data_IF_866366096134
#
_entry.id   IF_866366096134
#
_cell.length_a   1.000
_cell.length_b   1.000
_cell.length_c   1.000
_cell.angle_alpha   90.00
_cell.angle_beta   90.00
_cell.angle_gamma   90.00
#
_symmetry.space_group_name_H-M   'P 1'
#
loop_
_entity.id
_entity.type
_entity.pdbx_description
1 polymer ?
#
# COMPACT_ATOMS: atom_id res chain seq x y z
N UNK A 1 -0.70 -5.79 11.10
CA UNK A 1 1.13 -6.11 10.80
C UNK A 1 1.41 -7.57 11.33
N UNK A 2 1.07 -7.40 12.67
CA UNK A 2 2.01 -8.62 13.70
C UNK A 2 1.16 -10.11 13.04
N UNK A 3 0.00 -10.32 13.07
CA UNK A 3 -1.02 -11.47 12.61
C UNK A 3 -0.18 -12.14 12.10
N UNK A 4 0.72 -11.20 10.38
CA UNK A 4 0.93 -12.05 9.22
C UNK A 4 2.33 -12.76 9.31
N UNK A 5 3.15 -11.89 10.03
CA UNK A 5 4.36 -12.17 10.70
C UNK A 5 4.33 -13.57 11.05
N UNK A 6 3.11 -13.54 12.16
CA UNK A 6 2.93 -15.23 13.33
C UNK A 6 2.46 -16.11 12.71
N UNK A 7 1.56 -15.90 11.32
CA UNK A 7 1.26 -16.82 10.65
C UNK A 7 2.04 -17.91 9.87
N UNK A 8 3.16 -16.74 9.19
CA UNK A 8 4.52 -17.22 8.36
C UNK A 8 5.35 -18.23 9.11
N UNK A 9 5.62 -17.10 10.32
CA UNK A 9 6.59 -17.91 11.28
C UNK A 9 6.13 -19.14 11.64
N UNK A 10 4.89 -19.13 11.94
CA UNK A 10 4.39 -20.59 12.44
C UNK A 10 4.23 -22.13 11.60
N UNK A 11 4.12 -21.50 10.22
CA UNK A 11 4.27 -22.27 9.29
C UNK A 11 5.70 -22.83 8.60
N UNK A 12 6.98 -21.79 8.77
CA UNK A 12 8.05 -22.28 8.65
C UNK A 12 8.29 -23.32 10.13
N UNK A 13 7.95 -22.99 11.12
CA UNK A 13 8.50 -24.13 12.20
C UNK A 13 7.75 -25.24 12.25
N UNK A 14 6.42 -25.76 11.77
CA UNK A 14 5.88 -26.52 11.43
C UNK A 14 6.60 -27.22 9.99
N UNK A 15 7.24 -26.92 9.24
CA UNK A 15 7.60 -27.95 8.32
C UNK A 15 8.71 -28.33 9.32
N UNK A 16 9.63 -27.90 9.67
CA UNK A 16 11.05 -28.39 10.17
C UNK A 16 11.21 -29.63 10.95
N UNK A 17 9.85 -29.77 11.46
CA UNK A 17 9.49 -30.93 12.60
C UNK A 17 9.57 -32.47 11.66
N UNK A 18 9.39 -32.33 10.69
CA UNK A 18 9.00 -33.19 9.20
C UNK A 18 9.99 -34.01 8.74
N UNK A 19 11.46 -33.36 8.81
CA UNK A 19 12.24 -33.80 7.76
C UNK A 19 13.78 -34.62 8.65
N UNK A 20 13.37 -34.82 9.89
CA UNK A 20 13.88 -35.58 10.66
C UNK A 20 13.63 -36.64 10.88
N UNK A 21 13.89 -37.59 9.93
CA UNK A 21 13.64 -39.14 9.82
C UNK A 21 14.83 -40.03 9.03
N UNK A 22 15.90 -39.75 8.59
CA UNK A 22 17.05 -40.49 8.33
C UNK A 22 17.80 -41.53 9.32
N UNK A 23 17.29 -42.86 8.98
CA UNK A 23 18.31 -43.40 9.66
C UNK A 23 19.10 -44.43 8.10
N UNK A 24 20.71 -44.49 8.21
CA UNK A 24 20.98 -45.22 7.32
C UNK A 24 21.32 -46.97 7.31
N UNK A 25 21.71 -47.48 6.39
CA UNK A 25 21.68 -49.14 5.94
C UNK A 25 21.13 -49.79 4.62
N UNK A 26 21.50 -50.14 4.08
CA UNK A 26 23.32 -50.91 3.48
C UNK A 26 22.79 -51.53 2.28
N UNK A 27 23.66 -52.00 1.09
CA UNK A 27 23.73 -52.58 0.09
C UNK A 27 23.70 -52.52 -0.76
N UNK A 28 24.05 -52.70 -2.43
CA UNK A 28 24.29 -53.07 -3.39
C UNK A 28 23.09 -54.17 -3.75
N UNK A 29 22.62 -53.49 -5.48
CA UNK A 29 23.00 -54.68 -6.47
C UNK A 29 22.33 -54.26 -7.97
N UNK A 30 22.19 -54.75 -9.06
CA UNK A 30 22.15 -55.45 -10.20
C UNK A 30 21.17 -54.32 -11.11
N UNK A 31 21.29 -54.27 -12.50
CA UNK A 31 20.83 -53.82 -13.90
C UNK A 31 18.99 -55.04 -13.89
N UNK A 32 18.45 -53.76 -14.49
CA UNK A 32 18.17 -53.90 -15.74
C UNK A 32 16.98 -52.72 -15.95
N UNK A 33 16.73 -52.77 -17.74
CA UNK A 33 15.97 -52.49 -18.36
C UNK A 33 15.05 -50.96 -18.37
N UNK A 34 15.37 -50.32 -19.22
CA UNK A 34 14.50 -50.04 -20.37
C UNK A 34 13.00 -50.66 -20.79
N UNK A 35 11.99 -49.27 -20.64
CA UNK A 35 10.84 -49.47 -21.13
C UNK A 35 9.54 -49.03 -20.44
N UNK A 36 9.34 -48.31 -19.85
CA UNK A 36 7.54 -48.20 -19.69
C UNK A 36 7.54 -46.58 -20.57
N UNK A 37 6.71 -46.06 -21.22
CA UNK A 37 6.32 -44.82 -21.64
C UNK A 37 4.73 -45.00 -21.83
N UNK A 38 4.28 -44.47 -20.85
CA UNK A 38 2.33 -44.57 -20.70
C UNK A 38 2.37 -42.83 -20.25
N UNK A 39 0.79 -42.48 -20.91
CA UNK A 39 0.87 -41.24 -20.79
C UNK A 39 0.47 -40.74 -19.28
N UNK A 40 0.99 -40.04 -18.38
CA UNK A 40 0.14 -39.26 -17.11
C UNK A 40 0.12 -38.42 -17.50
N UNK A 41 -0.79 -37.35 -18.48
CA UNK A 41 -1.71 -36.38 -18.93
C UNK A 41 -2.66 -35.93 -18.23
N UNK A 42 -2.67 -36.46 -16.76
CA UNK A 42 -3.79 -35.59 -15.37
C UNK A 42 -3.14 -34.90 -14.33
N UNK A 43 -1.75 -35.75 -13.91
CA UNK A 43 -1.03 -35.18 -13.04
C UNK A 43 0.21 -34.19 -12.93
N UNK A 44 0.27 -33.83 -14.53
CA UNK A 44 0.82 -32.28 -14.92
C UNK A 44 0.29 -31.40 -14.92
N UNK A 45 -0.82 -31.00 -14.59
CA UNK A 45 -1.90 -29.86 -14.68
C UNK A 45 -1.78 -29.29 -13.26
N UNK A 46 -1.52 -30.08 -11.86
CA UNK A 46 -1.48 -29.67 -10.54
C UNK A 46 -0.34 -28.86 -10.28
N UNK A 47 0.86 -29.27 -10.97
CA UNK A 47 2.56 -28.94 -10.76
C UNK A 47 2.59 -27.53 -11.42
N UNK A 48 1.98 -27.44 -12.46
CA UNK A 48 1.96 -26.13 -13.34
C UNK A 48 1.84 -25.18 -12.58
N UNK A 49 0.36 -25.27 -12.01
CA UNK A 49 -0.48 -24.48 -10.91
C UNK A 49 0.25 -23.54 -10.08
N UNK A 50 1.33 -25.13 -9.23
CA UNK A 50 2.17 -24.71 -8.38
C UNK A 50 3.31 -23.90 -8.07
N UNK A 51 3.49 -23.73 -9.95
CA UNK A 51 5.07 -23.07 -10.15
C UNK A 51 4.47 -21.87 -10.82
N UNK A 52 3.50 -21.95 -11.32
CA UNK A 52 2.49 -20.53 -11.97
C UNK A 52 2.21 -19.59 -10.33
N UNK A 53 2.10 -20.28 -9.53
CA UNK A 53 1.60 -19.40 -8.40
C UNK A 53 2.85 -18.88 -6.82
N UNK A 54 3.74 -19.75 -8.07
CA UNK A 54 4.90 -19.65 -6.85
C UNK A 54 6.09 -18.41 -7.50
N UNK A 55 5.42 -18.12 -8.94
CA UNK A 55 6.18 -17.56 -9.48
C UNK A 55 6.02 -16.03 -9.23
N UNK A 56 4.84 -16.13 -9.65
CA UNK A 56 3.42 -15.05 -9.13
C UNK A 56 4.02 -14.28 -7.47
N UNK A 57 3.88 -15.07 -6.78
CA UNK A 57 4.29 -15.22 -5.43
C UNK A 57 5.81 -14.07 -5.15
N UNK A 58 6.68 -14.77 -6.69
CA UNK A 58 8.08 -14.23 -6.14
C UNK A 58 8.11 -13.17 -6.63
N UNK A 59 7.40 -12.80 -7.94
CA UNK A 59 7.39 -11.00 -8.85
C UNK A 59 5.87 -10.64 -8.05
N UNK A 60 5.09 -10.82 -7.01
CA UNK A 60 4.53 -9.81 -6.45
C UNK A 60 5.42 -9.49 -5.21
N UNK A 61 6.19 -10.60 -4.43
CA UNK A 61 6.78 -10.70 -2.88
C UNK A 61 7.75 -9.27 -3.69
N UNK A 62 8.55 -9.44 -4.38
CA UNK A 62 10.47 -8.77 -5.07
C UNK A 62 9.46 -7.70 -5.60
N UNK A 63 8.62 -7.19 -5.80
CA UNK A 63 8.30 -5.84 -6.76
C UNK A 63 8.29 -4.77 -5.47
N UNK A 64 7.24 -5.50 -4.69
CA UNK A 64 6.73 -4.75 -2.94
C UNK A 64 8.21 -4.24 -2.51
N UNK A 65 9.29 -5.33 -2.27
CA UNK A 65 10.57 -4.94 -1.57
C UNK A 65 11.66 -3.86 -2.25
N UNK A 66 11.50 -4.28 -4.04
CA UNK A 66 12.21 -3.31 -4.17
C UNK A 66 11.72 -1.65 -4.41
N UNK A 67 10.23 -1.54 -4.38
CA UNK A 67 9.95 0.22 -4.46
C UNK A 67 10.20 0.50 -3.08
N UNK A 68 9.80 -0.28 -1.64
CA UNK A 68 10.23 0.34 -0.39
C UNK A 68 11.52 0.73 0.01
N UNK A 69 12.64 0.03 -0.48
CA UNK A 69 13.92 -0.12 -0.61
C UNK A 69 15.00 1.27 -1.60
N UNK A 70 13.69 1.88 -2.82
CA UNK A 70 13.78 2.77 -3.77
C UNK A 70 13.63 4.27 -2.56
N UNK A 71 11.92 3.71 -2.29
CA UNK A 71 11.46 4.83 -1.53
C UNK A 71 12.82 5.72 -0.12
N UNK A 72 13.34 4.34 0.39
CA UNK A 72 14.06 4.37 2.08
C UNK A 72 15.51 5.54 1.41
N UNK A 73 15.90 4.69 -0.04
CA UNK A 73 17.74 5.87 -0.59
C UNK A 73 17.08 7.34 -0.92
N UNK A 74 15.76 7.33 -1.62
CA UNK A 74 15.53 8.60 -2.24
C UNK A 74 14.82 9.31 -0.90
N UNK A 75 14.58 8.89 -0.06
CA UNK A 75 14.43 9.63 1.34
C UNK A 75 15.57 10.14 1.87
N UNK A 76 16.57 9.01 2.30
CA UNK A 76 17.39 9.03 2.78
C UNK A 76 18.62 10.62 2.04
N UNK A 77 18.45 10.21 0.45
CA UNK A 77 18.99 11.72 -0.13
C UNK A 77 18.55 12.66 0.38
N UNK A 78 16.96 12.96 0.45
CA UNK A 78 16.36 14.42 0.96
C UNK A 78 16.73 14.53 2.38
N UNK A 79 16.65 13.57 3.05
CA UNK A 79 17.29 13.93 4.44
C UNK A 79 18.54 14.74 4.47
N UNK A 80 19.46 13.67 3.52
CA UNK A 80 20.75 14.60 4.07
C UNK A 80 20.90 15.92 3.17
N UNK A 81 20.27 16.37 2.13
CA UNK A 81 19.99 17.32 1.17
C UNK A 81 19.34 18.65 2.45
N UNK A 82 18.40 18.36 3.41
CA UNK A 82 17.77 19.54 4.42
C UNK A 82 18.83 19.58 5.62
N UNK A 83 19.91 18.29 5.54
CA UNK A 83 20.36 18.29 6.63
C UNK A 83 19.54 17.98 7.79
N UNK A 84 18.67 17.36 7.25
CA UNK A 84 17.28 16.41 8.18
C UNK A 84 18.12 15.54 9.43
N UNK A 85 19.15 15.15 9.39
CA UNK A 85 20.01 14.05 10.38
C UNK A 85 20.93 14.57 11.68
N UNK A 86 20.59 16.23 11.52
CA UNK A 86 21.24 16.98 12.98
C UNK A 86 20.18 16.83 14.11
N UNK A 87 21.29 16.29 15.37
CA UNK A 87 20.39 16.17 16.38
C UNK A 87 19.13 17.50 16.90
N UNK A 88 19.65 18.57 16.70
CA UNK A 88 19.09 19.80 17.00
C UNK A 88 17.49 19.72 16.20
N UNK A 89 17.28 18.53 15.10
CA UNK A 89 15.46 18.82 14.52
C UNK A 89 15.31 17.22 15.19
N UNK A 90 15.75 17.18 16.33
CA UNK A 90 14.72 16.09 17.72
C UNK A 90 14.29 17.24 18.12
N UNK A 91 14.88 18.52 18.37
CA UNK A 91 13.99 18.93 19.54
C UNK A 91 12.37 19.86 18.92
N UNK A 92 11.58 19.54 19.70
CA UNK A 92 10.23 19.90 19.22
C UNK A 92 9.46 18.84 18.82
N UNK A 93 9.67 17.58 18.92
CA UNK A 93 8.84 16.85 18.69
C UNK A 93 8.44 16.00 17.42
N UNK A 94 7.73 15.10 16.71
CA UNK A 94 6.89 14.73 15.70
C UNK A 94 5.86 15.66 15.09
N UNK A 95 6.35 16.33 13.71
CA UNK A 95 5.04 17.16 13.40
C UNK A 95 4.08 16.38 13.01
N UNK A 96 3.98 15.17 12.36
CA UNK A 96 2.99 14.39 11.84
C UNK A 96 2.74 13.10 12.17
N UNK A 97 3.51 12.62 13.12
CA UNK A 97 3.34 11.30 13.11
C UNK A 97 2.30 11.44 14.78
N UNK A 98 2.67 11.98 15.58
CA UNK A 98 1.55 12.07 16.39
C UNK A 98 0.35 12.18 16.39
N UNK A 99 0.33 13.41 15.50
CA UNK A 99 -1.26 13.09 14.82
C UNK A 99 -1.41 11.92 14.28
N UNK A 100 -1.12 11.53 13.67
CA UNK A 100 -1.41 10.37 12.96
C UNK A 100 -1.72 9.27 13.51
N UNK A 101 -1.16 8.93 14.61
CA UNK A 101 -1.07 8.11 15.61
C UNK A 101 -2.35 8.34 16.19
N UNK A 102 -3.11 9.46 16.65
CA UNK A 102 -3.79 10.03 17.19
C UNK A 102 -5.47 9.76 17.17
N UNK A 103 -5.53 9.36 15.72
CA UNK A 103 -7.16 8.86 15.46
C UNK A 103 -7.07 7.84 14.88
N UNK A 104 -8.23 7.44 15.65
CA UNK A 104 -9.11 5.97 14.78
C UNK A 104 -9.38 6.45 13.89
N UNK A 105 -10.15 5.39 12.80
CA UNK A 105 -10.89 5.53 11.95
C UNK A 105 -10.28 5.35 10.29
N UNK A 106 -11.11 4.77 9.82
CA UNK A 106 -10.28 4.64 7.60
C UNK A 106 -10.64 6.57 7.70
N UNK A 107 -12.07 6.70 7.43
CA UNK A 107 -12.43 7.95 7.04
C UNK A 107 -11.37 9.35 7.80
N UNK A 108 -11.73 9.26 9.33
CA UNK A 108 -10.67 10.37 9.99
C UNK A 108 -8.93 10.08 9.26
N UNK A 109 -8.22 8.88 9.10
CA UNK A 109 -7.10 9.09 9.03
C UNK A 109 -6.52 9.81 7.49
N UNK A 110 -7.70 9.69 6.46
CA UNK A 110 -7.80 9.99 5.23
C UNK A 110 -8.15 11.78 5.13
N UNK A 111 -8.53 12.01 6.02
CA UNK A 111 -8.84 13.53 6.48
C UNK A 111 -7.21 14.40 6.47
N UNK A 112 -6.42 13.46 7.49
CA UNK A 112 -5.07 14.06 7.95
C UNK A 112 -3.82 13.93 6.67
N UNK A 113 -4.44 12.34 6.37
CA UNK A 113 -2.84 11.84 5.02
C UNK A 113 -3.51 13.33 4.22
N UNK A 114 -4.72 13.54 3.86
CA UNK A 114 -4.76 14.59 2.45
C UNK A 114 -4.49 15.73 2.93
N UNK A 115 -4.08 16.30 4.40
CA UNK A 115 -3.61 17.66 4.40
C UNK A 115 -2.20 17.29 4.35
N UNK A 116 -1.59 16.52 4.94
CA UNK A 116 -0.06 15.91 5.15
C UNK A 116 0.46 15.47 3.83
N UNK A 117 -0.07 15.08 2.58
CA UNK A 117 0.24 14.99 1.43
C UNK A 117 -0.13 16.83 0.65
N UNK A 118 -1.11 17.20 0.90
CA UNK A 118 -0.74 18.61 0.59
C UNK A 118 0.52 19.62 1.15
N UNK A 119 0.61 19.31 2.45
CA UNK A 119 1.49 19.98 3.03
C UNK A 119 3.47 19.47 2.04
N UNK A 120 3.30 18.57 1.89
CA UNK A 120 4.69 18.11 1.18
C UNK A 120 4.26 18.54 -0.06
N UNK A 121 3.37 18.10 -1.26
CA UNK A 121 3.41 18.98 -2.49
C UNK A 121 3.76 20.47 -2.36
N UNK A 122 3.38 21.61 -1.41
CA UNK A 122 3.56 22.66 -1.52
C UNK A 122 4.98 22.68 -0.87
N UNK A 123 5.39 21.81 -0.06
CA UNK A 123 6.62 21.92 0.43
C UNK A 123 7.84 22.12 -0.57
N UNK A 124 7.44 20.68 -2.15
CA UNK A 124 7.96 20.50 -3.17
C UNK A 124 8.26 21.11 -4.09
N UNK A 125 6.63 22.47 -4.43
CA UNK A 125 6.45 22.89 -5.12
C UNK A 125 7.57 23.90 -4.80
N UNK A 126 8.07 24.72 -3.44
CA UNK A 126 9.24 25.85 -3.25
C UNK A 126 10.40 25.48 -3.43
N UNK A 127 10.77 24.03 -4.13
CA UNK A 127 12.19 23.49 -4.25
C UNK A 127 12.27 22.73 -5.36
N UNK A 128 11.27 22.48 -6.38
CA UNK A 128 11.59 22.31 -7.52
C UNK A 128 12.60 23.04 -8.55
N UNK A 129 13.41 23.65 -8.31
CA UNK A 129 14.14 24.52 -8.99
C UNK A 129 15.67 23.63 -9.00
N UNK A 130 15.73 22.91 -7.95
CA UNK A 130 16.87 22.11 -7.82
C UNK A 130 17.12 20.66 -8.24
N UNK A 131 17.67 20.96 -9.48
CA UNK A 131 18.21 19.50 -10.15
C UNK A 131 18.65 18.16 -9.24
N UNK A 132 19.44 18.55 -8.37
CA UNK A 132 20.10 17.59 -7.57
C UNK A 132 19.32 16.79 -7.16
N UNK A 133 17.50 16.93 -6.66
CA UNK A 133 17.38 16.25 -5.94
C UNK A 133 15.51 16.48 -6.26
N UNK A 134 15.51 16.53 -7.85
CA UNK A 134 14.23 16.18 -8.76
C UNK A 134 13.90 15.06 -8.79
N UNK A 135 14.95 14.20 -9.21
CA UNK A 135 14.31 12.73 -9.31
C UNK A 135 13.80 12.46 -7.72
N UNK A 136 14.36 12.62 -6.88
CA UNK A 136 13.96 12.19 -5.32
C UNK A 136 12.89 12.57 -5.35
N UNK A 137 12.64 13.86 -5.85
CA UNK A 137 11.04 14.55 -5.74
C UNK A 137 9.87 13.63 -6.38
N UNK A 138 10.20 13.35 -7.66
CA UNK A 138 9.35 12.54 -8.47
C UNK A 138 8.97 11.19 -8.10
N UNK A 139 9.94 10.68 -7.82
CA UNK A 139 9.97 9.36 -6.64
C UNK A 139 9.00 9.77 -5.63
N UNK A 140 9.18 10.44 -4.82
CA UNK A 140 8.51 10.34 -4.10
C UNK A 140 6.75 10.76 -4.05
N UNK A 141 6.80 11.41 -4.74
CA UNK A 141 5.45 12.34 -5.31
C UNK A 141 4.56 11.00 -6.24
N UNK A 142 5.43 10.12 -6.36
CA UNK A 142 4.40 9.04 -6.95
C UNK A 142 4.21 8.05 -5.99
N UNK A 143 5.03 7.69 -5.40
CA UNK A 143 4.56 7.32 -3.91
C UNK A 143 3.56 7.95 -3.05
N UNK A 144 3.28 8.89 -2.79
CA UNK A 144 2.50 9.40 -2.23
C UNK A 144 1.16 9.66 -2.91
N UNK A 145 1.11 9.01 -4.03
CA UNK A 145 -0.02 9.09 -5.71
C UNK A 145 -0.09 7.71 -5.02
N UNK A 146 0.50 6.89 -5.29
CA UNK A 146 0.16 5.53 -5.14
C UNK A 146 -0.68 5.49 -3.66
N UNK A 147 -0.33 5.70 -2.46
CA UNK A 147 -0.87 5.67 -1.56
C UNK A 147 -1.91 5.92 -1.04
N UNK A 148 -1.90 7.30 -1.26
CA UNK A 148 -3.16 8.50 -0.93
C UNK A 148 -4.67 8.21 -2.05
N UNK A 149 -4.05 8.23 -3.47
CA UNK A 149 -4.80 8.54 -4.51
C UNK A 149 -5.35 6.78 -5.19
N UNK A 150 -4.54 6.08 -4.47
CA UNK A 150 -4.72 4.49 -5.18
C UNK A 150 -4.49 4.70 -6.49
N UNK A 151 -3.32 5.20 -6.99
CA UNK A 151 -2.62 5.51 -8.45
C UNK A 151 -3.46 6.34 -9.05
N UNK A 152 -4.69 7.04 -8.98
CA UNK A 152 -5.70 7.34 -9.70
C UNK A 152 -5.33 9.09 -10.07
N UNK A 153 -4.87 9.07 -11.57
CA UNK A 153 -4.36 10.10 -11.85
C UNK A 153 -5.84 11.43 -11.85
N UNK A 154 -7.19 11.16 -12.34
CA UNK A 154 -7.78 12.00 -11.93
C UNK A 154 -7.86 12.64 -10.79
N UNK A 155 -8.15 12.03 -9.80
CA UNK A 155 -8.06 11.85 -8.22
C UNK A 155 -7.12 13.07 -7.66
N UNK A 156 -6.00 12.91 -8.52
CA UNK A 156 -4.50 13.54 -8.05
C UNK A 156 -4.51 14.88 -8.59
N UNK A 157 -4.90 14.67 -9.76
CA UNK A 157 -5.17 16.16 -10.78
C UNK A 157 -6.35 16.95 -10.04
N UNK A 158 -7.38 16.76 -9.48
CA UNK A 158 -8.25 17.18 -8.91
C UNK A 158 -8.05 17.77 -7.67
N UNK A 159 -6.94 17.05 -6.55
CA UNK A 159 -6.43 17.21 -5.76
C UNK A 159 -5.54 18.47 -5.39
N UNK A 160 -4.45 18.20 -6.74
CA UNK A 160 -3.79 19.73 -6.77
C UNK A 160 -4.56 20.88 -7.67
N UNK A 161 -5.42 20.83 -8.10
CA UNK A 161 -6.52 22.17 -8.94
C UNK A 161 -6.49 22.24 -7.31
N UNK A 162 -7.37 21.96 -6.25
CA UNK A 162 -8.00 22.24 -4.75
C UNK A 162 -6.33 22.89 -4.17
N UNK A 163 -4.96 22.22 -3.92
CA UNK A 163 -4.06 22.98 -3.26
C UNK A 163 -3.63 24.87 -3.79
N UNK A 164 -3.95 24.87 -5.24
CA UNK A 164 -3.39 25.62 -5.97
C UNK A 164 -4.81 27.04 -6.26
N UNK A 165 -5.62 26.86 -5.69
CA UNK A 165 -6.48 28.26 -5.59
C UNK A 165 -6.10 28.92 -4.33
N UNK A 166 -5.98 30.08 -5.40
CA UNK A 166 -5.70 31.23 -4.57
C UNK A 166 -6.57 31.82 -4.06
N UNK A 167 -6.92 31.70 -2.38
CA UNK A 167 -7.62 32.03 -1.76
C UNK A 167 -7.54 33.68 -1.78
N UNK A 168 -6.43 34.30 -1.86
CA UNK A 168 -6.71 35.78 -1.85
C UNK A 168 -7.22 36.63 -3.09
N UNK A 169 -7.48 35.88 -4.22
CA UNK A 169 -8.09 36.46 -5.64
C UNK A 169 -9.95 36.57 -5.18
N UNK A 170 -10.23 38.01 -5.18
CA UNK A 170 -11.92 38.45 -5.11
C UNK A 170 -12.71 37.32 -5.87
N UNK A 171 -12.18 37.30 -6.73
CA UNK A 171 -12.75 36.33 -7.72
C UNK A 171 -13.50 34.95 -7.21
N UNK A 172 -12.33 34.53 -6.80
CA UNK A 172 -12.01 33.14 -5.81
C UNK A 172 -13.01 33.32 -4.78
N UNK A 173 -12.92 33.60 -4.07
CA UNK A 173 -13.64 34.08 -2.52
C UNK A 173 -15.01 34.61 -3.21
N UNK A 174 -15.88 35.27 -3.95
CA UNK A 174 -17.20 35.27 -4.41
C UNK A 174 -17.58 33.94 -4.67
N UNK A 175 -16.67 33.07 -5.65
CA UNK A 175 -17.26 32.29 -6.23
C UNK A 175 -17.44 30.61 -5.15
N UNK A 176 -16.26 30.80 -4.25
CA UNK A 176 -16.07 29.94 -3.29
C UNK A 176 -17.34 29.95 -2.19
N UNK A 177 -17.88 31.53 -1.76
CA UNK A 177 -19.19 31.88 -1.15
C UNK A 177 -20.10 30.99 -1.41
N UNK A 178 -20.23 31.63 -3.19
CA UNK A 178 -21.45 31.32 -3.51
C UNK A 178 -21.50 29.93 -3.80
N UNK A 179 -20.69 29.07 -3.47
CA UNK A 179 -20.86 27.38 -3.42
C UNK A 179 -20.44 26.78 -2.14
N UNK A 180 -20.35 27.65 -1.44
CA UNK A 180 -20.79 27.22 0.26
C UNK A 180 -21.85 26.68 0.37
N UNK A 181 -23.04 26.82 0.70
CA UNK A 181 -24.25 25.90 0.79
C UNK A 181 -24.50 24.95 0.15
N UNK A 182 -23.91 24.79 -0.96
CA UNK A 182 -24.17 23.25 -1.47
C UNK A 182 -22.82 22.24 -1.50
N UNK A 183 -21.55 22.99 -0.96
CA UNK A 183 -20.27 22.72 0.09
C UNK A 183 -21.02 21.39 0.62
N UNK A 184 -21.95 22.35 2.47
CA UNK A 184 -22.09 21.97 3.69
C UNK A 184 -23.26 20.82 3.07
N UNK A 185 -24.01 20.68 2.12
CA UNK A 185 -25.26 20.07 2.22
C UNK A 185 -24.65 18.40 1.16
N UNK A 186 -23.37 18.68 0.46
CA UNK A 186 -22.79 17.54 0.16
C UNK A 186 -22.05 16.55 0.71
N UNK A 187 -21.03 17.47 1.99
CA UNK A 187 -20.90 17.09 3.02
C UNK A 187 -21.56 16.30 4.14
N UNK A 188 -22.20 16.47 4.09
CA UNK A 188 -23.94 16.14 4.96
C UNK A 188 -24.52 15.05 4.67
N UNK A 189 -23.82 14.71 3.46
CA UNK A 189 -24.66 13.59 2.82
C UNK A 189 -24.29 12.06 3.44
N UNK A 190 -25.33 11.12 4.37
CA UNK A 190 -24.63 10.07 4.65
C UNK A 190 -23.57 8.65 4.40
N UNK A 191 -22.44 8.29 4.64
CA UNK A 191 -22.02 7.52 3.45
C UNK A 191 -22.38 6.28 3.28
N UNK A 192 -22.72 6.09 1.73
CA UNK A 192 -23.49 4.91 1.11
C UNK A 192 -23.19 3.58 1.90
N UNK A 193 -22.18 3.20 2.95
CA UNK A 193 -21.27 2.11 3.31
C UNK A 193 -22.36 1.43 4.46
N UNK A 194 -23.40 2.26 5.17
CA UNK A 194 -24.08 2.22 6.27
C UNK A 194 -25.80 1.98 5.41
N UNK A 195 -25.68 0.83 4.57
CA UNK A 195 -27.27 0.81 4.48
C UNK A 195 -27.32 -1.23 4.42
N UNK A 196 -27.06 -1.87 5.66
CA UNK A 196 -26.72 -2.95 5.93
C UNK A 196 -28.09 -3.20 6.91
N UNK A 197 -29.11 -3.06 6.82
CA UNK A 197 -30.32 -3.44 7.02
C UNK A 197 -31.66 -3.94 6.77
N UNK A 198 -31.71 -5.40 6.76
CA UNK A 198 -32.77 -6.82 7.33
C UNK A 198 -33.95 -6.47 6.24
N UNK A 199 -33.74 -7.28 4.91
CA UNK A 199 -34.74 -8.23 4.62
C UNK A 199 -34.43 -9.80 4.59
N UNK A 200 -34.83 -9.62 6.28
CA UNK A 200 -35.18 -11.24 6.36
C UNK A 200 -36.48 -10.69 7.18
N UNK A 201 -37.33 -11.06 6.06
CA UNK A 201 -38.89 -11.54 6.28
C UNK A 201 -38.91 -12.48 5.78
N UNK A 202 -39.04 -13.94 6.62
CA UNK A 202 -39.73 -15.51 6.32
C UNK A 202 -40.66 -15.52 5.24
N UNK A 203 -40.36 -15.69 4.16
CA UNK A 203 -41.28 -16.10 3.45
C UNK A 203 -41.15 -17.31 3.38
N UNK A 204 -42.95 -17.87 4.01
CA UNK A 204 -43.39 -19.03 4.69
C UNK A 204 -42.62 -19.88 3.69
N UNK A 205 -42.41 -21.08 4.18
CA UNK A 205 -42.80 -22.10 3.71
C UNK A 205 -44.12 -22.79 4.93
N UNK A 206 -45.27 -22.82 3.67
CA UNK A 206 -46.22 -23.10 4.20
C UNK A 206 -46.14 -24.72 2.98
N UNK A 207 -46.48 -26.05 3.94
CA UNK A 207 -46.71 -27.37 3.50
C UNK A 207 -47.73 -27.65 2.80
#
# INVERSE_FOLDING_TARGET
>A
MQYILLSIYRLAIRRERSAESFGPDQLNSGATDFNDFGPTLSRTMKYTSYILALQLCVILGSSSCYSQSTILNETEKLKRYFNATSPDIANGGRLFLDILTSWEGESDIKIIQSQIVSFYFKLFENIEDNNTIQNSLNIIKEELRVKVFNSSNSKMEDFKKLIQIPVNDLRVQRKAISELHNVIKELSKPNPKMRKRRQNLFRGWRA
#
